data_IF_624612702637
#
_entry.id   IF_624612702637
#
_cell.length_a   1.000
_cell.length_b   1.000
_cell.length_c   1.000
_cell.angle_alpha   90.00
_cell.angle_beta   90.00
_cell.angle_gamma   90.00
#
_symmetry.space_group_name_H-M   'P 1'
#
loop_
_entity.id
_entity.type
_entity.pdbx_description
1 polymer ?
#
# COMPACT_ATOMS: atom_id res chain seq x y z
N UNK A 1 7.39 -24.68 -7.63
CA UNK A 1 6.81 -23.31 -7.30
C UNK A 1 7.18 -23.09 -9.06
N UNK A 2 5.89 -22.73 -9.79
CA UNK A 2 5.59 -21.94 -10.53
C UNK A 2 5.05 -20.85 -10.30
N UNK A 3 5.81 -19.77 -10.95
CA UNK A 3 5.78 -18.21 -10.69
C UNK A 3 4.57 -17.70 -12.14
N UNK A 4 4.45 -18.45 -12.59
CA UNK A 4 3.60 -17.92 -13.83
C UNK A 4 1.74 -17.64 -13.22
N UNK A 5 1.01 -16.68 -14.11
CA UNK A 5 -0.15 -16.50 -13.64
C UNK A 5 -1.26 -17.87 -14.33
N UNK A 6 -1.92 -18.50 -13.39
CA UNK A 6 -2.96 -19.54 -13.72
C UNK A 6 -3.78 -18.34 -14.69
N UNK A 7 -4.79 -19.08 -15.34
CA UNK A 7 -5.99 -18.85 -16.30
C UNK A 7 -6.67 -17.61 -15.40
N UNK A 8 -7.42 -18.07 -14.05
CA UNK A 8 -8.02 -16.95 -13.67
C UNK A 8 -7.52 -15.87 -13.12
N UNK A 9 -6.21 -15.49 -12.95
CA UNK A 9 -5.11 -14.92 -12.81
C UNK A 9 -4.86 -13.83 -13.51
N UNK A 10 -4.62 -14.59 -15.42
CA UNK A 10 -4.73 -14.00 -16.18
C UNK A 10 -5.34 -13.15 -16.41
N UNK A 11 -7.08 -13.89 -16.14
CA UNK A 11 -8.46 -13.11 -16.38
C UNK A 11 -8.24 -11.83 -15.66
N UNK A 12 -7.90 -12.24 -14.60
CA UNK A 12 -8.14 -11.07 -13.56
C UNK A 12 -7.24 -9.81 -13.63
N UNK A 13 -5.76 -10.34 -14.23
CA UNK A 13 -4.73 -9.02 -14.65
C UNK A 13 -5.39 -8.32 -15.79
N UNK A 14 -5.68 -9.01 -17.48
CA UNK A 14 -6.88 -8.15 -18.01
C UNK A 14 -8.15 -7.62 -17.64
N UNK A 15 -8.37 -8.10 -16.83
CA UNK A 15 -9.50 -7.35 -16.71
C UNK A 15 -9.58 -5.98 -15.93
N UNK A 16 -8.40 -6.15 -15.07
CA UNK A 16 -8.08 -5.34 -14.26
C UNK A 16 -6.91 -3.82 -15.40
N UNK A 17 -6.18 -4.33 -16.21
CA UNK A 17 -5.76 -3.25 -17.12
C UNK A 17 -7.00 -2.76 -18.22
N UNK A 18 -7.28 -3.18 -18.72
CA UNK A 18 -8.73 -2.98 -19.64
C UNK A 18 -9.80 -1.64 -18.98
N UNK A 19 -10.09 -2.21 -17.58
CA UNK A 19 -10.67 -0.98 -16.59
C UNK A 19 -10.10 0.12 -16.50
N UNK A 20 -8.77 -0.43 -15.74
CA UNK A 20 -8.18 0.71 -15.45
C UNK A 20 -7.03 1.83 -16.56
N UNK A 21 -7.07 1.23 -17.92
CA UNK A 21 -6.70 1.84 -18.82
C UNK A 21 -8.16 2.90 -19.38
N UNK A 22 -9.70 2.46 -19.00
CA UNK A 22 -10.45 3.33 -19.69
C UNK A 22 -11.27 3.85 -18.58
N UNK A 23 -11.03 4.14 -16.98
CA UNK A 23 -11.72 4.42 -16.00
C UNK A 23 -10.38 5.61 -15.42
N UNK A 24 -9.28 5.34 -15.16
CA UNK A 24 -7.98 5.85 -14.29
C UNK A 24 -6.93 5.92 -15.85
N UNK A 25 -7.32 7.16 -16.69
CA UNK A 25 -5.75 7.96 -17.59
C UNK A 25 -5.42 8.95 -16.88
N UNK A 26 -4.37 9.21 -16.80
CA UNK A 26 -3.34 10.61 -16.42
C UNK A 26 -3.72 11.38 -16.11
N UNK A 27 -4.78 12.09 -16.75
CA UNK A 27 -5.54 13.49 -16.60
C UNK A 27 -6.63 13.27 -14.90
N UNK A 28 -6.94 11.69 -14.91
CA UNK A 28 -7.69 11.52 -13.51
C UNK A 28 -6.90 11.94 -12.50
N UNK A 29 -5.33 10.74 -12.95
CA UNK A 29 -4.62 10.81 -11.90
C UNK A 29 -4.09 12.18 -11.40
N UNK A 30 -3.82 12.92 -12.46
CA UNK A 30 -3.56 15.32 -11.54
C UNK A 30 -4.75 15.48 -11.55
N UNK A 31 -6.12 15.05 -11.69
CA UNK A 31 -7.34 15.43 -10.96
C UNK A 31 -7.33 15.49 -9.82
N UNK A 32 -7.13 14.18 -9.35
CA UNK A 32 -7.15 13.24 -8.25
C UNK A 32 -6.01 13.77 -7.17
N UNK A 33 -4.25 14.61 -7.81
CA UNK A 33 -3.61 15.42 -7.02
C UNK A 33 -3.92 16.57 -6.71
N UNK A 34 -4.90 17.31 -7.39
CA UNK A 34 -5.56 18.53 -6.99
C UNK A 34 -6.89 18.71 -6.11
N UNK A 35 -7.27 17.68 -6.15
CA UNK A 35 -8.50 17.04 -5.43
C UNK A 35 -8.08 16.89 -3.87
N UNK A 36 -9.20 17.47 -3.30
CA UNK A 36 -9.19 17.70 -1.54
C UNK A 36 -9.38 16.37 -1.03
N UNK A 37 -9.95 15.00 -1.98
CA UNK A 37 -10.20 14.05 -1.09
C UNK A 37 -9.38 12.92 -1.87
N UNK A 38 -8.88 13.26 -3.05
CA UNK A 38 -7.71 12.52 -3.82
C UNK A 38 -8.90 11.22 -4.45
N UNK A 39 -10.18 11.39 -4.57
CA UNK A 39 -10.84 10.22 -5.23
C UNK A 39 -11.92 11.15 -5.40
N UNK A 40 -12.75 9.76 -6.90
CA UNK A 40 -14.06 10.29 -6.59
C UNK A 40 -15.06 9.26 -5.82
N UNK A 41 -16.23 9.45 -5.52
CA UNK A 41 -16.96 8.46 -5.22
C UNK A 41 -17.81 7.66 -6.25
N UNK A 42 -17.79 7.85 -7.59
CA UNK A 42 -18.11 7.32 -8.61
C UNK A 42 -16.74 6.42 -9.10
N UNK A 43 -15.78 6.41 -9.16
CA UNK A 43 -14.59 5.66 -9.24
C UNK A 43 -14.47 4.58 -8.00
N UNK A 44 -14.52 4.95 -6.50
CA UNK A 44 -15.05 3.99 -5.59
C UNK A 44 -15.74 3.25 -5.89
N UNK A 45 -17.33 3.47 -6.15
CA UNK A 45 -18.57 2.54 -6.62
C UNK A 45 -18.28 1.62 -7.74
N UNK A 46 -17.94 2.44 -9.16
CA UNK A 46 -17.14 1.35 -9.77
C UNK A 46 -16.15 0.00 -9.32
N UNK A 47 -15.03 0.28 -9.03
CA UNK A 47 -14.11 -0.53 -7.83
C UNK A 47 -14.97 -1.88 -6.84
N UNK A 48 -16.05 -1.37 -6.21
CA UNK A 48 -17.02 -1.85 -5.64
C UNK A 48 -17.76 -2.80 -6.68
N UNK A 49 -18.00 -2.52 -7.59
CA UNK A 49 -19.28 -3.30 -8.64
C UNK A 49 -18.04 -4.44 -9.64
N UNK A 50 -17.16 -3.80 -9.57
CA UNK A 50 -15.87 -4.95 -9.68
C UNK A 50 -15.39 -6.39 -8.33
N UNK A 51 -16.28 -5.92 -7.54
CA UNK A 51 -15.85 -7.14 -6.29
C UNK A 51 -14.15 -6.81 -5.64
N UNK A 52 -13.88 -5.58 -6.33
CA UNK A 52 -12.43 -5.59 -5.60
C UNK A 52 -12.10 -4.99 -4.41
N UNK A 53 -13.04 -4.22 -3.89
CA UNK A 53 -13.35 -4.44 -2.36
C UNK A 53 -13.50 -5.13 -1.52
N UNK A 54 -13.63 -6.27 -1.87
CA UNK A 54 -13.71 -7.41 -1.37
C UNK A 54 -13.11 -8.24 -1.72
N UNK A 55 -12.35 -8.45 -2.40
CA UNK A 55 -11.57 -9.35 -3.30
C UNK A 55 -10.58 -10.64 -2.88
N UNK A 56 -10.19 -10.17 -1.27
CA UNK A 56 -9.56 -11.19 -0.19
C UNK A 56 -10.68 -11.63 0.70
N UNK A 57 -11.85 -10.47 1.20
CA UNK A 57 -13.14 -10.98 2.06
C UNK A 57 -13.57 -11.82 1.72
N UNK A 58 -13.47 -12.77 2.84
CA UNK A 58 -14.55 -14.03 2.69
C UNK A 58 -16.24 -13.94 2.85
N UNK A 59 -16.45 -15.31 1.53
CA UNK A 59 -17.52 -15.24 0.96
C UNK A 59 -18.80 -15.12 2.04
N UNK A 60 -18.95 -15.43 3.30
CA UNK A 60 -19.74 -15.07 4.44
C UNK A 60 -19.43 -13.70 5.02
N UNK A 61 -18.78 -12.94 4.36
CA UNK A 61 -19.08 -11.73 4.60
C UNK A 61 -18.98 -11.09 3.38
N UNK A 62 -19.90 -11.27 2.17
CA UNK A 62 -20.13 -10.66 1.00
C UNK A 62 -19.13 -10.27 0.20
N UNK A 63 -17.81 -11.05 0.56
CA UNK A 63 -16.55 -10.43 -0.43
C UNK A 63 -16.74 -12.03 -1.83
N UNK A 64 -15.57 -12.27 -1.85
CA UNK A 64 -14.84 -12.84 -3.28
C UNK A 64 -14.07 -14.14 -3.21
N UNK A 65 -13.52 -13.89 -1.50
CA UNK A 65 -12.17 -15.26 -0.82
C UNK A 65 -11.59 -15.40 -2.10
N UNK A 66 -10.52 -14.54 -3.09
CA UNK A 66 -9.58 -14.63 -3.27
C UNK A 66 -8.52 -14.67 -2.33
N UNK A 67 -7.19 -15.23 -2.66
CA UNK A 67 -6.08 -15.26 -1.89
C UNK A 67 -4.68 -13.87 -2.02
N UNK A 68 -4.32 -13.89 -1.37
CA UNK A 68 -3.29 -12.49 -1.02
C UNK A 68 -3.02 -12.50 -2.19
N UNK A 69 -2.24 -13.37 -2.95
CA UNK A 69 -1.17 -13.50 -4.79
C UNK A 69 -2.24 -12.86 -4.99
N UNK A 70 -3.47 -13.00 -5.65
CA UNK A 70 -4.35 -12.70 -6.47
C UNK A 70 -4.67 -10.73 -6.23
N UNK A 71 -4.63 -10.52 -5.03
CA UNK A 71 -4.64 -9.07 -4.96
C UNK A 71 -3.64 -8.39 -4.95
N UNK A 72 -2.39 -9.07 -4.70
CA UNK A 72 -0.92 -8.75 -5.10
C UNK A 72 -1.16 -8.49 -6.83
N UNK A 73 -0.99 -9.03 -7.40
CA UNK A 73 -1.89 -8.92 -8.90
C UNK A 73 -2.42 -7.72 -9.25
N UNK A 74 -3.54 -7.56 -8.88
CA UNK A 74 -4.68 -6.29 -9.03
C UNK A 74 -4.15 -4.58 -8.69
N UNK A 75 -3.08 -5.11 -7.09
CA UNK A 75 -1.98 -3.99 -6.74
C UNK A 75 -0.92 -3.63 -7.80
N UNK A 76 -0.58 -4.51 -8.40
CA UNK A 76 0.74 -4.38 -9.45
C UNK A 76 -0.39 -3.31 -11.02
N UNK A 77 -1.56 -3.91 -11.07
CA UNK A 77 -2.09 -3.06 -12.33
C UNK A 77 -2.54 -1.75 -11.85
N UNK A 78 -2.73 -1.82 -10.62
CA UNK A 78 -3.46 0.30 -9.91
C UNK A 78 -1.77 0.39 -10.12
N UNK A 79 -0.50 -0.25 -9.73
CA UNK A 79 0.61 0.89 -9.96
C UNK A 79 0.60 1.26 -10.66
N UNK A 80 0.63 0.34 -11.86
CA UNK A 80 0.66 0.67 -13.25
C UNK A 80 0.36 1.95 -13.74
N UNK A 81 -1.20 2.33 -13.64
CA UNK A 81 -1.83 3.15 -13.98
C UNK A 81 -2.00 4.37 -12.78
N UNK A 82 -0.99 4.16 -12.06
CA UNK A 82 -1.36 5.34 -10.47
C UNK A 82 -2.47 5.58 -9.70
N UNK A 83 -3.45 4.12 -9.62
CA UNK A 83 -4.68 4.40 -9.46
C UNK A 83 -4.58 5.24 -7.97
N UNK A 84 -5.21 6.44 -8.19
CA UNK A 84 -5.11 6.91 -6.37
C UNK A 84 -6.40 6.99 -5.51
N UNK A 85 -6.22 7.32 -4.46
CA UNK A 85 -7.47 6.66 -3.42
C UNK A 85 -7.40 5.87 -2.50
N UNK A 86 -8.73 5.77 -1.38
CA UNK A 86 -8.67 4.86 -0.43
C UNK A 86 -8.16 3.21 -0.31
N UNK A 87 -7.83 2.51 -2.01
CA UNK A 87 -8.34 1.38 -2.34
C UNK A 87 -7.00 0.70 -0.86
N UNK A 88 -5.49 1.22 -1.20
CA UNK A 88 -4.85 0.20 -0.09
C UNK A 88 -4.64 0.69 1.06
N UNK A 89 -5.50 1.78 1.77
CA UNK A 89 -5.35 1.69 3.27
C UNK A 89 -6.90 0.87 3.61
N UNK A 90 -7.83 0.98 2.59
CA UNK A 90 -9.24 0.51 3.31
C UNK A 90 -8.89 -1.10 3.08
N UNK A 91 -8.48 -1.68 1.78
CA UNK A 91 -8.66 -3.19 2.06
C UNK A 91 -7.47 -4.18 2.52
N UNK A 92 -5.94 -3.38 2.25
CA UNK A 92 -4.80 -4.12 3.13
C UNK A 92 -4.43 -3.53 4.41
N UNK A 93 -4.91 -2.40 4.48
CA UNK A 93 -4.55 -2.08 5.89
C UNK A 93 -5.53 -1.79 6.85
N UNK A 94 -6.72 -1.52 6.79
CA UNK A 94 -8.48 -1.49 7.59
C UNK A 94 -8.83 -3.26 7.50
N UNK A 95 -9.27 -3.43 6.32
CA UNK A 95 -9.67 -4.21 6.11
C UNK A 95 -8.85 -5.61 6.44
N UNK A 96 -7.83 -5.92 6.40
CA UNK A 96 -6.98 -7.10 6.45
C UNK A 96 -6.70 -7.12 8.18
N UNK A 97 -6.70 -5.85 8.75
CA UNK A 97 -6.80 -5.98 10.29
C UNK A 97 -7.69 -6.53 10.81
N UNK A 98 -8.88 -5.75 10.58
CA UNK A 98 -10.25 -6.72 10.74
C UNK A 98 -10.51 -7.54 10.82
N UNK A 99 -9.82 -8.75 9.52
CA UNK A 99 -10.22 -9.86 9.35
C UNK A 99 -9.57 -10.57 10.22
N UNK A 100 -8.02 -10.37 10.28
CA UNK A 100 -7.42 -11.02 11.25
C UNK A 100 -7.57 -10.98 12.34
N UNK A 101 -7.74 -9.88 13.67
CA UNK A 101 -8.27 -9.59 14.63
C UNK A 101 -9.17 -9.23 14.92
N UNK A 102 -10.41 -9.14 14.26
CA UNK A 102 -11.81 -8.48 14.99
C UNK A 102 -12.41 -10.09 15.05
N UNK A 103 -13.33 -9.52 16.33
CA UNK A 103 -14.46 -10.67 16.94
C UNK A 103 -14.99 -11.06 15.50
N UNK A 104 -15.83 -12.35 15.52
CA UNK A 104 -16.46 -12.73 14.42
C UNK A 104 -17.95 -11.57 14.08
N UNK A 105 -18.86 -10.89 15.52
CA UNK A 105 -19.35 -9.09 15.27
C UNK A 105 -19.13 -8.80 14.66
N UNK A 106 -17.67 -8.02 15.13
CA UNK A 106 -16.74 -7.07 14.58
C UNK A 106 -16.59 -7.34 12.86
N UNK A 107 -16.84 -8.30 12.61
CA UNK A 107 -16.42 -9.06 10.94
C UNK A 107 -17.28 -9.20 10.69
N UNK A 108 -19.02 -9.09 11.16
CA UNK A 108 -20.06 -9.25 10.55
C UNK A 108 -20.28 -8.02 10.20
N UNK A 109 -19.98 -7.11 11.33
CA UNK A 109 -20.25 -5.39 11.12
C UNK A 109 -19.51 -4.36 10.13
N UNK A 110 -18.26 -4.58 9.59
CA UNK A 110 -17.55 -4.05 9.17
C UNK A 110 -16.94 -4.71 7.64
N UNK A 111 -16.76 -5.95 7.53
CA UNK A 111 -16.32 -6.47 6.08
C UNK A 111 -17.64 -6.34 4.98
N UNK A 112 -18.61 -6.71 5.40
CA UNK A 112 -19.51 -6.64 4.34
C UNK A 112 -19.80 -4.95 3.67
N UNK A 113 -19.82 -4.38 5.08
CA UNK A 113 -19.60 -3.08 4.37
C UNK A 113 -18.64 -1.92 4.02
N UNK A 114 -17.02 -3.08 3.60
CA UNK A 114 -16.34 -2.88 3.02
C UNK A 114 -16.23 -3.19 1.69
N UNK A 115 -16.48 -4.34 1.75
CA UNK A 115 -16.85 -5.16 0.05
C UNK A 115 -17.82 -4.82 -0.64
N UNK A 116 -19.00 -3.60 0.36
CA UNK A 116 -19.66 -3.03 -0.98
C UNK A 116 -19.26 -1.45 -0.79
N UNK A 117 -18.11 -1.47 -0.56
CA UNK A 117 -17.97 0.12 -0.59
C UNK A 117 -18.53 1.74 0.20
N UNK A 118 -19.56 0.75 1.11
CA UNK A 118 -19.88 1.52 1.96
C UNK A 118 -19.28 2.47 2.95
N UNK A 119 -18.15 1.93 3.91
CA UNK A 119 -17.42 2.45 4.41
C UNK A 119 -16.11 2.68 3.94
N UNK A 120 -15.01 3.47 4.32
CA UNK A 120 -13.65 3.32 3.66
C UNK A 120 -12.72 3.44 5.85
N UNK A 121 -12.07 2.68 5.65
CA UNK A 121 -11.14 2.13 7.30
C UNK A 121 -9.96 2.17 6.51
N UNK A 122 -9.15 2.81 7.79
CA UNK A 122 -7.80 3.07 8.24
C UNK A 122 -6.88 2.50 9.04
N UNK A 123 -5.72 2.07 8.71
CA UNK A 123 -4.54 2.21 9.75
C UNK A 123 -3.86 3.29 10.44
N UNK A 124 -4.15 3.63 11.75
CA UNK A 124 -2.96 4.54 12.80
C UNK A 124 -2.02 3.69 12.90
N UNK A 125 -0.78 3.69 12.49
CA UNK A 125 0.21 2.31 13.05
C UNK A 125 1.50 3.62 13.45
N UNK A 126 2.15 4.49 12.36
CA UNK A 126 3.24 5.07 13.14
C UNK A 126 3.25 6.37 13.83
N UNK A 127 4.35 6.34 14.71
CA UNK A 127 4.36 7.62 15.22
C UNK A 127 5.74 9.19 14.83
N UNK A 128 5.60 9.59 15.57
CA UNK A 128 7.29 10.21 15.99
C UNK A 128 8.69 9.59 15.68
N UNK A 129 8.68 8.82 16.35
CA UNK A 129 9.75 7.59 16.83
C UNK A 129 10.21 7.30 15.47
N UNK A 130 9.29 6.77 14.26
CA UNK A 130 9.56 6.17 13.18
C UNK A 130 9.87 5.28 13.19
N UNK A 131 9.77 3.97 14.06
CA UNK A 131 10.17 2.84 14.71
C UNK A 131 8.58 1.69 14.09
N UNK A 132 9.32 1.09 13.29
CA UNK A 132 8.65 -0.36 13.14
C UNK A 132 8.26 -1.51 13.48
N UNK A 133 8.28 -1.52 15.13
CA UNK A 133 8.64 -2.25 16.47
C UNK A 133 7.69 -1.88 17.07
N UNK A 134 7.36 -2.65 18.28
CA UNK A 134 6.55 -2.99 19.78
C UNK A 134 7.07 -1.45 20.36
N UNK A 135 8.08 -1.26 20.50
CA UNK A 135 8.71 -0.40 21.34
C UNK A 135 8.34 1.38 20.28
N UNK A 136 8.00 1.34 19.21
CA UNK A 136 7.67 2.54 18.61
C UNK A 136 6.61 2.88 19.05
N UNK A 137 5.32 2.35 19.46
CA UNK A 137 4.39 2.63 19.88
C UNK A 137 4.13 2.99 21.60
N UNK A 138 3.95 4.50 21.20
CA UNK A 138 3.73 5.29 22.23
C UNK A 138 2.42 5.41 22.99
N UNK A 139 1.23 6.07 21.80
CA UNK A 139 0.15 6.20 22.01
C UNK A 139 -0.52 5.39 23.14
N UNK A 140 -0.86 5.58 23.94
CA UNK A 140 -1.57 5.03 24.77
C UNK A 140 -2.78 4.86 25.03
N UNK A 141 -3.32 3.04 25.82
CA UNK A 141 -5.09 3.03 26.05
C UNK A 141 -4.97 3.11 27.08
N UNK A 142 -5.40 4.18 28.17
CA UNK A 142 -5.95 3.21 29.71
C UNK A 142 -6.85 2.73 29.78
N UNK A 143 -7.18 1.77 30.37
CA UNK A 143 -8.64 1.18 31.13
C UNK A 143 -8.85 1.54 31.92
N UNK A 144 -10.35 1.88 32.33
CA UNK A 144 -10.80 2.57 33.71
C UNK A 144 -12.50 2.52 33.51
N UNK A 145 -12.86 1.34 34.07
CA UNK A 145 -14.42 1.23 33.94
C UNK A 145 -14.79 0.90 33.21
N UNK A 146 -13.95 -0.53 32.50
CA UNK A 146 -14.82 -0.95 31.51
C UNK A 146 -14.64 -0.01 30.29
N UNK A 147 -13.82 0.75 30.14
CA UNK A 147 -13.75 1.98 29.28
C UNK A 147 -12.13 1.95 28.73
N UNK A 148 -11.82 2.63 27.39
CA UNK A 148 -10.70 2.98 27.38
C UNK A 148 -11.07 4.19 26.89
N UNK A 149 -9.65 5.31 27.00
CA UNK A 149 -9.42 6.73 26.92
C UNK A 149 -7.96 6.54 25.88
N UNK A 150 -7.87 6.81 25.17
CA UNK A 150 -6.77 7.17 24.06
C UNK A 150 -6.05 8.48 24.19
N UNK A 151 -4.73 8.63 24.10
CA UNK A 151 -4.45 9.89 23.97
C UNK A 151 -2.28 9.59 23.34
N UNK A 152 -2.25 10.80 22.78
CA UNK A 152 -1.58 10.33 21.64
C UNK A 152 -1.42 10.90 20.37
N UNK A 153 -0.03 10.60 19.44
CA UNK A 153 -0.68 10.67 17.88
C UNK A 153 0.62 9.99 17.24
N UNK A 154 -0.48 10.03 15.93
CA UNK A 154 -0.29 8.90 14.87
C UNK A 154 0.30 9.57 13.47
N UNK A 155 1.13 9.67 12.84
CA UNK A 155 1.51 10.03 11.87
C UNK A 155 1.44 9.15 10.53
N UNK A 156 1.64 9.57 9.64
CA UNK A 156 1.10 9.31 8.07
C UNK A 156 0.21 8.49 7.87
N UNK A 157 -0.74 8.89 8.56
CA UNK A 157 -2.22 7.99 8.26
C UNK A 157 -2.51 8.05 6.99
N UNK A 158 -2.90 7.08 6.45
CA UNK A 158 -3.38 7.07 4.47
C UNK A 158 -4.56 7.27 4.83
N UNK A 159 -5.17 8.29 4.45
CA UNK A 159 -6.54 8.16 4.00
C UNK A 159 -7.90 9.03 4.68
N UNK A 160 -7.31 9.21 5.72
CA UNK A 160 -7.72 9.63 7.29
C UNK A 160 -8.87 10.77 7.25
N UNK A 161 -8.74 11.38 6.62
CA UNK A 161 -9.98 12.48 6.43
C UNK A 161 -10.69 12.10 5.64
N UNK A 162 -10.98 11.05 4.83
CA UNK A 162 -12.14 10.40 4.26
C UNK A 162 -12.40 9.59 4.66
N UNK A 163 -11.71 9.15 5.57
CA UNK A 163 -12.21 7.62 6.36
C UNK A 163 -13.38 7.49 7.60
N UNK A 164 -14.28 6.55 7.49
CA UNK A 164 -15.54 5.84 8.21
C UNK A 164 -15.09 6.12 9.54
N UNK A 165 -13.69 4.93 9.64
CA UNK A 165 -13.20 4.56 10.50
C UNK A 165 -11.67 4.68 10.61
N UNK A 166 -11.23 4.30 11.73
CA UNK A 166 -9.84 4.17 12.20
C UNK A 166 -9.39 2.91 12.57
N UNK A 167 -8.78 2.05 12.72
CA UNK A 167 -7.83 1.16 13.36
C UNK A 167 -6.72 2.07 13.83
N UNK A 168 -6.76 1.87 15.60
CA UNK A 168 -5.67 2.31 15.92
C UNK A 168 -4.85 1.41 16.89
N UNK A 169 -3.33 1.43 16.76
CA UNK A 169 -2.57 0.97 17.26
C UNK A 169 -1.91 0.96 18.55
N UNK A 170 -2.58 1.19 20.15
CA UNK A 170 -2.33 1.49 20.87
C UNK A 170 -1.54 0.44 22.14
N UNK A 171 -0.90 1.24 23.25
CA UNK A 171 -0.13 0.68 24.15
C UNK A 171 -1.16 0.61 25.34
N UNK A 172 -1.51 -0.53 26.17
CA UNK A 172 -2.42 -0.99 27.11
C UNK A 172 -1.68 -1.66 28.11
N UNK A 173 -0.54 -1.30 28.29
CA UNK A 173 0.36 -1.89 29.59
C UNK A 173 1.78 -1.47 29.48
N UNK A 174 2.55 -1.56 30.14
CA UNK A 174 3.97 -1.66 30.47
C UNK A 174 4.98 -2.68 29.86
N UNK A 175 4.42 -4.00 29.30
CA UNK A 175 5.10 -4.96 28.43
C UNK A 175 5.60 -4.53 26.91
N UNK A 176 6.37 -4.69 26.71
CA UNK A 176 6.98 -4.70 25.36
C UNK A 176 5.68 -5.05 24.08
N UNK A 177 5.08 -6.63 24.60
CA UNK A 177 3.80 -6.77 23.45
C UNK A 177 2.46 -6.21 23.89
N UNK A 178 2.64 -5.38 25.07
CA UNK A 178 1.24 -4.96 25.19
C UNK A 178 0.43 -4.19 24.78
N UNK A 179 0.33 -4.27 23.14
CA UNK A 179 -0.19 -3.47 22.00
C UNK A 179 -1.74 -4.17 22.10
N UNK A 180 -2.60 -3.42 21.93
CA UNK A 180 -4.02 -3.61 21.38
C UNK A 180 -4.38 -2.63 20.30
N UNK A 181 -5.24 -3.14 19.45
CA UNK A 181 -6.11 -2.60 18.41
C UNK A 181 -7.30 -2.14 18.93
N UNK A 182 -7.30 -0.51 18.02
CA UNK A 182 -8.86 0.29 18.58
C UNK A 182 -9.32 0.09 17.60
N UNK A 183 -11.13 0.40 17.13
CA UNK A 183 -11.60 0.70 15.79
C UNK A 183 -12.77 1.54 16.46
N UNK A 184 -12.53 2.63 15.71
CA UNK A 184 -13.18 4.10 16.29
C UNK A 184 -13.84 4.52 15.05
N UNK A 185 -15.21 5.34 15.17
CA UNK A 185 -15.42 6.20 14.13
C UNK A 185 -14.15 7.64 13.99
N UNK A 186 -13.55 8.02 12.61
CA UNK A 186 -12.89 8.59 12.93
C UNK A 186 -12.97 10.08 13.05
N UNK A 187 -14.75 10.65 13.18
CA UNK A 187 -15.07 11.85 13.63
C UNK A 187 -15.54 11.88 15.25
N UNK A 188 -14.62 11.06 15.89
CA UNK A 188 -14.63 10.78 17.64
C UNK A 188 -14.58 12.01 18.03
N UNK A 189 -15.06 12.38 19.41
CA UNK A 189 -14.76 13.35 20.04
C UNK A 189 -12.97 13.33 20.23
N UNK A 190 -12.56 14.14 20.34
CA UNK A 190 -10.65 14.38 20.66
C UNK A 190 -10.29 13.48 19.86
N UNK A 191 -10.61 13.61 18.41
CA UNK A 191 -9.73 12.88 17.12
C UNK A 191 -9.35 13.89 16.54
N UNK A 192 -8.21 14.50 16.01
CA UNK A 192 -8.13 15.78 15.16
C UNK A 192 -7.26 15.37 14.16
N UNK A 193 -7.71 16.03 12.83
CA UNK A 193 -7.25 15.38 11.89
C UNK A 193 -5.70 16.41 11.07
N UNK A 194 -5.46 16.29 10.79
CA UNK A 194 -3.88 17.42 9.86
C UNK A 194 -3.64 17.08 8.59
N UNK A 195 -3.97 17.55 7.43
CA UNK A 195 -3.26 16.75 6.06
C UNK A 195 -1.77 17.62 6.39
N UNK A 196 -1.29 16.43 5.77
CA UNK A 196 0.61 16.40 5.63
C UNK A 196 0.47 16.62 3.79
N UNK A 197 1.57 17.39 3.72
CA UNK A 197 1.80 17.65 2.17
C UNK A 197 2.73 16.94 2.02
N UNK A 198 2.26 15.80 1.05
CA UNK A 198 3.46 14.35 0.83
C UNK A 198 4.76 14.56 -0.92
N UNK A 199 5.28 14.10 -1.29
CA UNK A 199 5.81 14.24 -2.61
C UNK A 199 5.65 13.50 -3.42
N UNK A 200 4.75 12.66 -3.11
CA UNK A 200 3.14 12.05 -3.86
C UNK A 200 2.20 12.02 -4.29
N UNK A 201 1.66 13.79 -3.03
CA UNK A 201 0.30 13.97 -3.74
C UNK A 201 -0.78 12.95 -2.90
N UNK A 202 0.27 11.69 -2.38
CA UNK A 202 -0.80 10.92 -1.69
C UNK A 202 -1.41 11.47 -0.37
N UNK A 203 -2.47 11.03 0.22
CA UNK A 203 -3.09 11.95 1.28
C UNK A 203 -2.91 10.75 2.53
N UNK A 204 -2.70 11.75 3.25
CA UNK A 204 -1.52 11.25 4.69
C UNK A 204 -1.96 12.09 5.38
N UNK A 205 -2.58 12.33 6.88
CA UNK A 205 -2.31 12.90 7.70
C UNK A 205 -2.10 12.39 9.10
N UNK A 206 -1.78 13.43 10.34
CA UNK A 206 -1.51 13.71 11.64
C UNK A 206 -2.81 12.80 12.34
N UNK A 207 -2.92 12.76 13.14
CA UNK A 207 -3.88 12.22 13.82
C UNK A 207 -3.59 12.55 15.36
N UNK A 208 -4.41 13.17 16.17
CA UNK A 208 -4.14 13.54 17.50
C UNK A 208 -5.72 12.53 18.00
N UNK A 209 -5.45 12.14 18.87
CA UNK A 209 -6.34 11.78 19.46
C UNK A 209 -6.00 12.35 21.57
N UNK A 210 -6.72 13.20 21.71
CA UNK A 210 -6.87 13.95 23.22
C UNK A 210 -8.28 13.32 23.83
N UNK A 211 -7.26 12.24 24.37
CA UNK A 211 -8.41 11.81 25.52
C UNK A 211 -9.57 11.08 25.22
N UNK A 212 -9.70 10.53 23.80
CA UNK A 212 -10.54 9.97 23.18
C UNK A 212 -11.45 8.50 24.10
N UNK A 213 -12.46 9.13 24.79
CA UNK A 213 -13.34 7.95 25.24
C UNK A 213 -13.54 6.81 24.33
N UNK A 214 -13.69 5.55 24.35
CA UNK A 214 -14.26 4.43 23.74
C UNK A 214 -14.67 3.85 24.44
N UNK A 215 -15.84 2.68 24.52
CA UNK A 215 -15.91 1.62 25.29
C UNK A 215 -15.21 0.63 24.97
N UNK A 216 -15.33 -0.88 25.34
CA UNK A 216 -15.17 -1.86 25.57
C UNK A 216 -15.05 -2.57 24.60
N UNK A 217 -16.13 -2.26 23.57
CA UNK A 217 -16.57 -2.85 22.25
C UNK A 217 -15.80 -2.45 21.29
N UNK A 218 -15.39 -1.25 21.40
CA UNK A 218 -14.22 0.03 20.36
C UNK A 218 -12.91 -1.59 20.19
N UNK A 219 -12.23 -2.22 21.68
CA UNK A 219 -11.21 -3.34 21.33
C UNK A 219 -11.43 -3.77 20.35
N UNK A 220 -10.20 -3.94 19.29
CA UNK A 220 -11.03 -5.03 17.93
C UNK A 220 -9.76 -6.45 18.44
N UNK A 221 -10.72 -7.20 18.64
CA UNK A 221 -9.99 -8.80 19.53
C UNK A 221 -9.75 -8.63 20.54
N UNK A 222 -8.58 -8.95 20.89
CA UNK A 222 -8.11 -9.66 21.95
C UNK A 222 -7.08 -8.42 22.66
N UNK A 223 -6.91 -7.85 23.98
CA UNK A 223 -6.34 -7.28 24.13
C UNK A 223 -4.72 -7.93 24.57
N UNK A 224 -3.84 -6.61 24.52
CA UNK A 224 -2.56 -7.21 24.46
C UNK A 224 -1.85 -8.40 23.39
N UNK A 225 -3.04 -8.31 21.80
CA UNK A 225 -2.40 -9.29 21.02
C UNK A 225 -2.39 -8.77 19.46
N UNK A 226 -2.65 -7.26 19.92
CA UNK A 226 -2.47 -6.50 18.44
C UNK A 226 -1.14 -6.69 17.62
N UNK A 227 0.03 -6.37 18.48
CA UNK A 227 1.30 -7.02 18.09
C UNK A 227 1.30 -7.93 16.86
N UNK A 228 0.81 -8.94 17.15
CA UNK A 228 0.66 -9.82 16.22
C UNK A 228 0.03 -10.01 14.57
N UNK A 229 -1.46 -9.45 14.95
CA UNK A 229 -1.95 -8.85 13.42
C UNK A 229 -1.15 -7.88 12.70
N UNK A 230 -0.26 -6.39 13.45
CA UNK A 230 0.59 -5.86 12.63
C UNK A 230 1.48 -6.34 11.88
N UNK A 231 2.11 -7.37 13.01
CA UNK A 231 3.54 -7.84 12.09
C UNK A 231 2.82 -8.42 10.50
N UNK A 232 1.80 -9.17 10.70
CA UNK A 232 1.32 -9.40 9.30
C UNK A 232 0.38 -8.38 8.08
N UNK A 233 0.00 -7.44 9.30
CA UNK A 233 -0.06 -6.61 8.08
C UNK A 233 1.07 -5.87 7.73
N UNK A 234 2.18 -5.71 8.33
CA UNK A 234 3.21 -5.28 7.94
C UNK A 234 4.00 -5.79 6.67
N UNK A 235 3.87 -7.28 6.45
CA UNK A 235 4.15 -7.84 5.61
C UNK A 235 3.39 -7.66 4.24
N UNK A 236 1.59 -7.90 4.79
CA UNK A 236 1.15 -7.75 3.45
C UNK A 236 1.27 -6.47 2.85
N UNK A 237 1.34 -5.47 3.38
CA UNK A 237 1.84 -4.00 3.51
C UNK A 237 2.97 -4.05 2.90
N UNK A 238 3.94 -4.54 3.10
CA UNK A 238 5.26 -4.47 2.10
C UNK A 238 5.02 -5.05 0.88
N UNK A 239 4.00 -5.96 0.90
CA UNK A 239 4.37 -6.96 -0.67
C UNK A 239 3.34 -6.46 -1.71
N UNK A 240 2.22 -5.77 -1.20
CA UNK A 240 1.66 -4.96 -1.45
C UNK A 240 1.86 -4.29 -2.40
N UNK A 241 3.14 -3.05 -1.61
CA UNK A 241 3.68 -1.96 -2.13
C UNK A 241 4.45 -2.20 -3.17
N UNK A 242 5.21 -3.56 -2.91
CA UNK A 242 6.13 -4.15 -3.74
C UNK A 242 5.15 -4.45 -5.16
N UNK A 243 4.36 -4.64 -5.01
CA UNK A 243 3.39 -5.07 -6.77
C UNK A 243 2.81 -3.77 -6.91
N UNK A 244 2.43 -2.46 -6.53
CA UNK A 244 2.38 -1.41 -6.90
C UNK A 244 3.40 -0.74 -7.48
N UNK A 245 4.79 -1.19 -7.41
CA UNK A 245 5.90 -0.68 -7.33
C UNK A 245 6.41 -1.22 -8.71
N UNK A 246 6.46 -2.45 -8.63
CA UNK A 246 6.59 -3.64 -10.04
C UNK A 246 5.82 -2.79 -10.92
N UNK A 247 4.22 -2.66 -11.20
CA UNK A 247 3.28 -1.76 -12.02
C UNK A 247 3.88 -1.03 -12.31
N UNK A 248 4.26 0.15 -11.52
CA UNK A 248 4.82 1.45 -12.13
C UNK A 248 6.05 1.61 -12.17
N UNK A 249 6.64 0.65 -12.28
CA UNK A 249 8.19 0.58 -12.86
C UNK A 249 8.20 0.01 -14.26
N UNK A 250 7.03 -1.06 -15.19
CA UNK A 250 6.77 -1.68 -15.52
C UNK A 250 6.19 -0.48 -16.96
N UNK A 251 5.35 0.46 -16.32
CA UNK A 251 4.85 1.50 -17.34
C UNK A 251 5.94 2.77 -17.65
N UNK A 252 6.98 2.80 -16.33
CA UNK A 252 7.86 3.53 -17.00
C UNK A 252 9.24 2.98 -18.18
N UNK A 253 9.48 1.98 -18.24
CA UNK A 253 10.07 1.27 -18.74
C UNK A 253 8.86 1.24 -20.46
N UNK A 254 8.05 0.72 -20.22
CA UNK A 254 7.20 0.71 -21.23
C UNK A 254 7.18 2.26 -22.18
N UNK A 255 7.20 3.46 -21.16
CA UNK A 255 7.14 5.25 -21.78
C UNK A 255 8.43 5.09 -22.33
N UNK A 256 9.79 4.74 -21.63
CA UNK A 256 11.24 5.07 -22.67
C UNK A 256 11.37 4.19 -23.46
N UNK A 257 10.68 3.14 -23.46
CA UNK A 257 10.81 2.06 -24.89
C UNK A 257 10.28 3.02 -26.01
N UNK A 258 9.00 3.32 -25.69
CA UNK A 258 8.31 3.78 -26.31
C UNK A 258 8.62 5.43 -27.56
N UNK A 259 9.52 6.40 -26.03
CA UNK A 259 10.18 7.65 -26.51
C UNK A 259 11.51 7.12 -27.34
N UNK A 260 12.19 6.20 -27.00
CA UNK A 260 13.44 6.07 -27.86
C UNK A 260 13.11 5.24 -28.88
N UNK A 261 11.81 5.20 -29.64
CA UNK A 261 11.71 4.83 -30.89
C UNK A 261 11.04 5.36 -30.90
N UNK A 262 10.49 6.76 -31.15
CA UNK A 262 9.80 7.85 -31.39
C UNK A 262 11.02 8.89 -31.72
N UNK A 263 11.56 9.50 -30.15
CA UNK A 263 12.67 10.55 -30.20
C UNK A 263 14.15 10.48 -31.22
N UNK A 264 14.05 11.35 -32.33
CA UNK A 264 15.17 11.50 -32.39
C UNK A 264 16.17 12.39 -32.94
N UNK A 265 17.63 11.97 -32.38
CA UNK A 265 18.76 12.77 -32.59
C UNK A 265 19.68 12.14 -33.36
N UNK A 266 20.63 12.88 -33.49
CA UNK A 266 21.57 12.42 -34.58
C UNK A 266 21.17 11.93 -35.67
N UNK A 267 20.61 12.35 -36.35
CA UNK A 267 19.67 11.52 -37.73
C UNK A 267 19.07 10.44 -37.76
N UNK A 268 18.74 10.00 -36.46
CA UNK A 268 18.08 8.60 -36.01
C UNK A 268 17.46 8.25 -35.05
N UNK A 269 16.55 7.62 -34.77
CA UNK A 269 15.84 7.23 -33.33
C UNK A 269 17.06 6.73 -31.87
N UNK A 270 16.75 7.61 -31.00
CA UNK A 270 17.46 6.97 -29.95
C UNK A 270 17.87 6.21 -29.79
N UNK A 271 16.91 4.88 -29.62
CA UNK A 271 16.68 3.62 -29.74
C UNK A 271 17.52 2.68 -30.14
N UNK A 272 18.80 3.33 -31.18
CA UNK A 272 19.64 2.86 -31.67
C UNK A 272 20.43 3.02 -31.26
N UNK A 273 20.90 3.76 -30.33
CA UNK A 273 21.98 3.58 -29.64
C UNK A 273 22.72 3.18 -28.85
N UNK A 274 23.65 2.34 -28.40
CA UNK A 274 23.31 1.07 -27.90
C UNK A 274 23.51 2.16 -25.94
N UNK A 275 24.32 3.01 -26.08
CA UNK A 275 24.03 3.82 -23.96
C UNK A 275 22.23 3.65 -24.03
N UNK A 276 21.34 3.94 -24.90
CA UNK A 276 19.80 3.86 -24.24
C UNK A 276 19.22 2.50 -24.40
N UNK A 277 19.69 1.35 -25.52
CA UNK A 277 19.30 -0.07 -25.05
C UNK A 277 19.71 -0.28 -23.64
N UNK A 278 20.97 -0.05 -23.44
CA UNK A 278 21.84 -0.70 -22.00
C UNK A 278 20.66 -0.33 -21.36
N UNK A 279 19.99 0.76 -21.12
CA UNK A 279 19.33 1.81 -20.27
C UNK A 279 17.65 0.86 -20.22
N UNK A 280 17.69 0.94 -21.48
CA UNK A 280 16.13 -0.22 -21.72
C UNK A 280 16.24 -1.79 -21.24
N UNK A 281 17.28 -1.96 -21.22
CA UNK A 281 17.99 -3.45 -20.64
C UNK A 281 18.38 -4.12 -19.63
N UNK A 282 18.65 -2.38 -18.62
CA UNK A 282 18.94 -3.21 -17.51
C UNK A 282 17.09 -2.52 -16.54
N UNK A 283 16.58 -1.88 -17.43
CA UNK A 283 15.31 -1.50 -16.77
C UNK A 283 14.12 -2.20 -16.85
N UNK A 284 14.34 -3.23 -17.98
CA UNK A 284 13.51 -4.73 -17.80
C UNK A 284 14.00 -5.95 -17.18
N UNK A 285 15.35 -5.91 -16.62
CA UNK A 285 16.34 -6.60 -15.94
C UNK A 285 15.63 -6.45 -13.80
N UNK A 286 15.70 -5.36 -13.48
CA UNK A 286 15.02 -4.38 -12.94
C UNK A 286 13.73 -4.55 -12.61
N UNK A 287 12.97 -4.55 -13.83
CA UNK A 287 10.81 -4.55 -13.71
C UNK A 287 10.50 -6.26 -13.48
N UNK A 288 11.60 -7.35 -14.44
CA UNK A 288 11.02 -8.76 -14.48
C UNK A 288 11.78 -9.32 -12.66
N UNK A 289 12.87 -8.43 -12.30
CA UNK A 289 13.57 -9.18 -10.72
C UNK A 289 12.24 -8.38 -9.61
N UNK A 290 11.69 -7.42 -10.00
CA UNK A 290 11.03 -6.61 -9.01
C UNK A 290 9.76 -7.83 -9.03
N UNK A 291 9.16 -8.03 -9.47
CA UNK A 291 8.06 -8.72 -10.15
C UNK A 291 8.10 -10.47 -9.72
N UNK A 292 9.18 -11.05 -9.84
CA UNK A 292 9.23 -12.32 -9.75
C UNK A 292 9.63 -12.45 -7.89
N UNK A 293 10.05 -11.50 -7.56
CA UNK A 293 10.81 -11.85 -6.04
C UNK A 293 9.19 -11.18 -4.89
N UNK A 294 8.64 -10.19 -5.61
CA UNK A 294 7.13 -9.77 -5.23
C UNK A 294 6.40 -10.87 -5.17
N UNK A 295 6.12 -11.63 -6.36
CA UNK A 295 5.14 -12.61 -6.48
C UNK A 295 5.50 -14.53 -5.34
N UNK A 296 6.81 -14.40 -5.32
CA UNK A 296 7.31 -15.71 -4.62
C UNK A 296 7.02 -14.90 -3.02
N UNK A 297 7.34 -14.13 -2.29
CA UNK A 297 7.02 -13.65 -1.33
C UNK A 297 5.55 -13.52 -1.00
N UNK A 298 4.82 -12.87 -2.37
CA UNK A 298 2.75 -13.47 -2.14
C UNK A 298 2.17 -14.50 -2.31
N UNK A 299 2.82 -15.34 -3.12
CA UNK A 299 2.76 -16.63 -2.47
C UNK A 299 3.07 -17.36 -1.13
N UNK A 300 4.14 -17.41 -1.27
CA UNK A 300 4.15 -18.05 0.53
C UNK A 300 3.19 -17.31 1.47
N UNK A 301 3.17 -15.77 1.30
CA UNK A 301 2.01 -15.49 2.58
C UNK A 301 0.72 -15.73 2.05
N UNK A 302 0.29 -15.92 1.19
CA UNK A 302 -1.02 -16.85 0.58
C UNK A 302 -1.54 -18.38 0.93
N UNK A 303 0.19 -18.91 1.32
CA UNK A 303 0.19 -20.52 1.46
C UNK A 303 -0.03 -20.18 3.06
N UNK A 304 0.45 -19.37 3.68
CA UNK A 304 0.83 -19.41 5.15
C UNK A 304 1.73 -19.64 5.75
N UNK A 305 3.02 -19.91 4.54
CA UNK A 305 4.61 -19.98 5.10
C UNK A 305 5.17 -19.28 5.87
N UNK A 306 6.57 -19.59 6.37
CA UNK A 306 7.31 -18.35 6.78
C UNK A 306 7.94 -17.68 5.75
N UNK A 307 7.87 -16.11 5.93
CA UNK A 307 8.19 -15.80 4.42
C UNK A 307 8.87 -14.35 5.01
N UNK A 308 9.40 -14.51 6.19
CA UNK A 308 9.72 -12.96 6.85
C UNK A 308 11.02 -12.74 6.40
N UNK A 309 12.22 -13.19 5.59
CA UNK A 309 13.27 -13.55 4.86
C UNK A 309 12.60 -13.06 3.45
N UNK A 310 11.71 -13.53 2.43
CA UNK A 310 11.35 -12.82 1.30
C UNK A 310 10.95 -12.34 1.59
N UNK A 311 10.05 -11.26 2.27
CA UNK A 311 9.37 -10.10 2.70
C UNK A 311 10.25 -9.37 2.74
N UNK A 312 11.55 -9.25 3.06
CA UNK A 312 12.67 -8.29 3.47
C UNK A 312 13.36 -7.98 2.67
N UNK A 313 13.59 -9.18 1.71
CA UNK A 313 14.27 -9.68 0.32
C UNK A 313 13.44 -8.64 -0.57
N UNK A 314 12.52 -8.59 -0.91
CA UNK A 314 11.47 -8.59 -1.80
C UNK A 314 11.15 -6.91 -1.71
N UNK A 315 11.12 -6.32 -0.33
CA UNK A 315 11.34 -4.92 -0.14
C UNK A 315 12.33 -3.85 0.07
N UNK A 316 13.34 -4.39 -0.03
CA UNK A 316 14.34 -4.22 -0.01
C UNK A 316 15.07 -3.72 -1.54
N UNK A 317 14.70 -5.27 -2.52
CA UNK A 317 15.27 -5.13 -4.10
C UNK A 317 14.10 -4.50 -4.69
N UNK A 318 13.05 -4.30 -4.25
CA UNK A 318 11.81 -3.46 -5.57
C UNK A 318 11.91 -1.91 -5.13
N UNK A 319 12.05 -1.52 -4.01
CA UNK A 319 12.38 -0.23 -3.43
C UNK A 319 13.56 -0.06 -4.38
N UNK A 320 14.63 -0.21 -4.16
CA UNK A 320 15.81 0.17 -5.45
C UNK A 320 15.32 0.10 -6.66
N UNK A 321 14.86 -1.52 -7.17
CA UNK A 321 15.06 -1.47 -8.93
C UNK A 321 14.03 -0.04 -9.08
N UNK A 322 12.94 0.14 -8.31
CA UNK A 322 12.12 1.26 -8.63
C UNK A 322 12.36 2.36 -9.05
N UNK A 323 13.53 2.56 -7.93
CA UNK A 323 14.05 3.93 -8.31
C UNK A 323 15.12 4.19 -8.94
N UNK A 324 16.04 2.86 -9.68
CA UNK A 324 17.11 2.74 -10.33
C UNK A 324 15.91 3.19 -11.76
N UNK A 325 14.85 2.29 -11.91
CA UNK A 325 14.13 2.62 -13.14
C UNK A 325 13.49 3.92 -13.53
N UNK A 326 13.15 4.28 -12.49
CA UNK A 326 12.93 5.41 -12.70
C UNK A 326 13.84 6.88 -13.01
N UNK A 327 15.45 6.75 -12.31
CA UNK A 327 16.16 7.62 -13.32
C UNK A 327 16.66 7.16 -14.43
N UNK A 328 16.80 5.98 -15.05
CA UNK A 328 17.28 5.94 -16.01
C UNK A 328 15.65 6.01 -16.90
N UNK A 329 14.59 6.34 -16.77
CA UNK A 329 13.90 6.29 -17.75
C UNK A 329 14.08 8.02 -17.86
N UNK A 330 14.10 8.45 -16.16
CA UNK A 330 14.28 10.48 -16.51
C UNK A 330 15.80 10.64 -17.74
N UNK A 331 16.55 9.41 -17.38
CA UNK A 331 18.56 9.74 -18.40
C UNK A 331 17.71 9.57 -19.53
N UNK A 332 16.88 8.94 -19.91
CA UNK A 332 16.66 8.81 -21.34
C UNK A 332 15.60 9.52 -21.76
N UNK A 333 14.92 10.16 -21.01
CA UNK A 333 13.77 11.53 -21.40
C UNK A 333 14.59 12.38 -22.18
N UNK A 334 15.02 13.19 -21.06
CA UNK A 334 16.25 13.84 -20.32
C UNK A 334 14.96 15.22 -20.11
N UNK A 335 15.32 16.10 -20.61
CA UNK A 335 14.98 17.31 -19.83
C UNK A 335 12.78 17.37 -19.87
N UNK A 336 12.16 16.77 -20.88
CA UNK A 336 11.11 16.99 -20.90
C UNK A 336 10.25 15.35 -19.85
N UNK A 337 10.98 14.90 -19.36
CA UNK A 337 10.91 13.93 -18.54
C UNK A 337 11.10 14.24 -16.89
N UNK A 338 11.36 15.69 -16.74
CA UNK A 338 11.39 16.47 -15.56
C UNK A 338 10.32 17.37 -15.54
N UNK A 339 9.37 18.23 -16.33
CA UNK A 339 8.54 18.39 -16.83
C UNK A 339 7.20 18.28 -16.19
N UNK A 340 6.31 18.97 -15.54
CA UNK A 340 5.01 19.10 -14.75
C UNK A 340 3.70 17.89 -15.92
N UNK A 341 4.02 18.23 -16.83
CA UNK A 341 3.53 17.97 -18.05
C UNK A 341 3.76 16.37 -18.45
N UNK A 342 4.71 16.20 -18.22
CA UNK A 342 5.53 14.49 -18.37
C UNK A 342 4.73 13.57 -17.19
N UNK A 343 4.26 12.30 -17.64
CA UNK A 343 3.93 11.03 -16.52
C UNK A 343 5.46 10.77 -15.36
N UNK A 344 6.69 11.15 -15.62
CA UNK A 344 7.46 10.45 -15.53
C UNK A 344 7.77 10.83 -14.44
N UNK A 345 7.28 12.05 -13.74
CA UNK A 345 7.49 12.75 -12.35
C UNK A 345 6.86 12.16 -11.67
N UNK A 346 5.29 11.88 -11.78
CA UNK A 346 4.36 11.24 -10.92
C UNK A 346 4.83 10.14 -10.60
N UNK A 347 5.39 8.92 -11.84
CA UNK A 347 6.33 7.85 -10.86
C UNK A 347 7.47 8.20 -10.11
N UNK A 348 7.60 8.49 -10.25
CA UNK A 348 9.24 9.05 -9.62
C UNK A 348 9.16 9.33 -8.43
N UNK A 349 7.89 10.63 -7.86
CA UNK A 349 7.13 10.92 -6.54
C UNK A 349 6.48 9.66 -5.92
N UNK A 350 6.25 8.86 -6.65
CA UNK A 350 5.27 7.92 -6.12
C UNK A 350 6.50 6.47 -5.60
N UNK A 351 7.20 6.35 -6.51
CA UNK A 351 8.64 5.47 -6.24
C UNK A 351 9.32 6.07 -4.94
N UNK A 352 9.74 7.11 -4.26
CA UNK A 352 10.18 7.69 -3.51
C UNK A 352 9.04 7.18 -1.98
N UNK A 353 8.10 7.83 -2.36
CA UNK A 353 6.82 7.42 -1.18
C UNK A 353 7.07 6.01 -1.16
N UNK A 354 6.94 5.22 -1.86
CA UNK A 354 6.80 3.85 -1.47
C UNK A 354 7.73 2.93 -1.27
N UNK A 355 9.04 3.44 -1.66
CA UNK A 355 10.28 3.09 -0.93
C UNK A 355 9.93 3.17 0.72
N UNK A 356 9.62 4.69 0.98
CA UNK A 356 9.44 4.88 2.36
C UNK A 356 8.70 3.88 3.25
N UNK A 357 7.32 3.58 2.67
CA UNK A 357 6.36 2.78 3.08
C UNK A 357 6.25 1.32 3.56
N UNK A 358 6.20 1.04 4.92
CA UNK A 358 6.63 -0.28 5.73
C UNK A 358 8.25 -0.55 5.73
N UNK A 359 8.95 0.46 6.13
CA UNK A 359 10.92 0.55 5.85
C UNK A 359 10.84 0.67 4.59
N UNK A 360 12.28 1.45 5.11
CA UNK A 360 13.24 1.52 3.45
C UNK A 360 13.96 0.26 3.21
N UNK A 361 14.94 0.42 2.11
CA UNK A 361 15.49 -0.41 1.78
C UNK A 361 16.79 -0.94 3.15
N UNK A 362 17.45 0.26 3.59
CA UNK A 362 18.01 -0.19 4.80
C UNK A 362 17.48 -1.14 5.95
N UNK A 363 16.44 -0.81 6.25
CA UNK A 363 15.57 -1.40 7.18
C UNK A 363 15.41 -2.96 7.04
N UNK A 364 14.82 -3.22 5.83
CA UNK A 364 14.71 -4.70 5.34
C UNK A 364 16.20 -5.37 4.83
N UNK A 365 16.89 -4.98 4.84
CA UNK A 365 18.65 -5.52 4.55
C UNK A 365 18.84 -5.71 5.59
N UNK A 366 19.10 -4.87 6.83
CA UNK A 366 18.85 -4.97 8.42
C UNK A 366 18.75 -6.71 8.66
N UNK A 367 17.21 -6.15 8.27
CA UNK A 367 16.22 -7.92 8.77
C UNK A 367 16.96 -9.07 7.51
N UNK A 368 17.34 -8.99 6.62
CA UNK A 368 17.90 -9.90 5.99
C UNK A 368 18.99 -10.32 6.89
N UNK A 369 19.98 -9.70 7.00
CA UNK A 369 21.24 -9.95 8.05
C UNK A 369 21.12 -10.62 9.18
N UNK A 370 19.76 -9.95 9.85
CA UNK A 370 19.39 -10.58 11.13
C UNK A 370 19.16 -11.93 10.83
N UNK A 371 18.21 -12.49 9.50
CA UNK A 371 18.09 -13.81 9.81
C UNK A 371 19.21 -14.50 9.15
N UNK A 372 20.06 -14.00 8.24
CA UNK A 372 21.15 -14.84 8.01
C UNK A 372 21.87 -14.94 9.32
N UNK A 373 22.22 -14.48 9.96
CA UNK A 373 23.11 -14.46 11.50
C UNK A 373 24.24 -13.76 11.41
N UNK A 374 24.37 -12.30 11.00
CA UNK A 374 25.13 -11.05 10.79
C UNK A 374 25.15 -10.46 11.99
#
# INVERSE_FOLDING_TARGET
MDLGLNEAQQMLKNSAQEFLEAECPDTYVREMEEDENGYTTEMWQKLAEQGWLGLIIPEKYGGVELEFQDLTILLEEMGRFMLPGPYFSNVVLGGMSIMDSGTEEQKQEYLPRIAEGQIIVTLALNEPSGRWDPEGIELTATETGGKYTLDGTKLFVPNAHISDYIVVVARTGDGEDDISLFILPSQSNGVNQTLLKTIASDRQSEVTFDNVELPASSLLGEKNRGWQTIEKVLKWGAIGKCAEMSGGGQSVLDMTVEYAKQRTQFGRPIGTFQAIQHHCANMATDVEGAKFITYQAAWMLSEGLPADREVAMAKAWVSDAYKRVCALGHQSHGAIGFTKEHNMQLYSRRAKAAELAFGDSDLHLDKVAEIIGL
#
